data_IF_332546194722
#
_entry.id   IF_332546194722
#
_cell.length_a   1.000
_cell.length_b   1.000
_cell.length_c   1.000
_cell.angle_alpha   90.00
_cell.angle_beta   90.00
_cell.angle_gamma   90.00
#
_symmetry.space_group_name_H-M   'P 1'
#
loop_
_entity.id
_entity.type
_entity.pdbx_description
1 polymer ?
#
# COMPACT_ATOMS: atom_id res chain seq x y z
N UNK A 1 -25.59 2.52 -13.10
CA UNK A 1 -24.72 0.95 -13.60
C UNK A 1 -23.70 1.16 -13.89
N UNK A 2 -22.20 1.32 -12.91
CA UNK A 2 -21.07 1.81 -13.16
C UNK A 2 -19.92 0.81 -14.07
N UNK A 3 -20.67 -0.40 -14.30
CA UNK A 3 -19.73 -1.52 -15.49
C UNK A 3 -19.92 -1.60 -16.44
N UNK A 4 -20.23 -0.77 -17.04
CA UNK A 4 -20.67 -1.48 -18.73
C UNK A 4 -19.45 -1.23 -19.52
N UNK A 5 -18.60 -0.11 -18.63
CA UNK A 5 -17.23 0.00 -19.78
C UNK A 5 -15.99 -0.83 -19.18
N UNK A 6 -16.10 -1.30 -17.74
CA UNK A 6 -15.33 -2.55 -17.54
C UNK A 6 -14.71 -3.53 -18.04
N UNK A 7 -16.61 -4.16 -17.55
CA UNK A 7 -16.87 -5.42 -18.48
C UNK A 7 -16.49 -5.29 -20.21
N UNK A 8 -16.42 -4.39 -21.10
CA UNK A 8 -16.41 -3.94 -22.35
C UNK A 8 -14.58 -4.52 -22.57
N UNK A 9 -13.86 -3.50 -21.60
CA UNK A 9 -12.24 -4.09 -21.35
C UNK A 9 -11.85 -5.31 -21.13
N UNK A 10 -12.49 -5.82 -19.92
CA UNK A 10 -12.29 -7.17 -19.62
C UNK A 10 -12.64 -7.83 -20.93
N UNK A 11 -13.90 -8.22 -21.23
CA UNK A 11 -14.21 -8.72 -22.86
C UNK A 11 -12.89 -8.85 -23.78
N UNK A 12 -12.57 -7.69 -23.83
CA UNK A 12 -11.57 -7.39 -25.30
C UNK A 12 -10.22 -7.90 -24.54
N UNK A 13 -9.57 -7.92 -23.36
CA UNK A 13 -8.58 -8.07 -22.97
C UNK A 13 -8.69 -10.13 -22.59
N UNK A 14 -9.54 -10.46 -22.62
CA UNK A 14 -9.82 -12.05 -22.39
C UNK A 14 -10.19 -12.47 -23.89
N UNK A 15 -10.29 -11.58 -25.19
CA UNK A 15 -10.00 -12.40 -26.27
C UNK A 15 -8.73 -11.79 -27.05
N UNK A 16 -8.19 -11.23 -26.55
CA UNK A 16 -6.51 -10.68 -26.57
C UNK A 16 -5.66 -11.85 -26.24
N UNK A 17 -5.64 -12.45 -25.05
CA UNK A 17 -5.39 -13.41 -24.34
C UNK A 17 -5.66 -14.78 -25.04
N UNK A 18 -6.53 -15.05 -25.75
CA UNK A 18 -7.32 -16.00 -26.50
C UNK A 18 -6.45 -15.91 -28.02
N UNK A 19 -6.33 -15.28 -28.32
CA UNK A 19 -5.64 -14.72 -29.39
C UNK A 19 -4.13 -15.14 -29.59
N UNK A 20 -3.36 -14.34 -28.29
CA UNK A 20 -1.93 -14.70 -27.57
C UNK A 20 -1.76 -16.14 -27.56
N UNK A 21 -2.24 -16.59 -26.59
CA UNK A 21 -2.78 -18.37 -26.42
C UNK A 21 -2.79 -19.27 -27.86
N UNK A 22 -3.27 -18.61 -28.56
CA UNK A 22 -3.44 -19.39 -29.61
C UNK A 22 -1.88 -19.40 -30.64
N UNK A 23 -1.08 -18.34 -30.95
CA UNK A 23 0.10 -17.69 -31.22
C UNK A 23 1.18 -18.82 -30.67
N UNK A 24 1.05 -18.55 -29.19
CA UNK A 24 2.03 -19.19 -27.85
C UNK A 24 1.69 -20.81 -28.50
N UNK A 25 0.60 -21.19 -28.47
CA UNK A 25 0.22 -22.90 -29.06
C UNK A 25 1.36 -23.19 -30.26
N UNK A 26 0.77 -22.56 -31.23
CA UNK A 26 1.14 -22.68 -32.41
C UNK A 26 2.99 -22.45 -32.70
N UNK A 27 3.54 -21.77 -32.00
CA UNK A 27 4.72 -21.15 -32.03
C UNK A 27 5.58 -22.29 -31.16
N UNK A 28 5.37 -23.15 -30.07
CA UNK A 28 5.73 -23.61 -29.28
C UNK A 28 5.76 -25.02 -29.64
N UNK A 29 4.81 -25.47 -30.09
CA UNK A 29 4.28 -26.86 -31.21
C UNK A 29 5.27 -26.77 -32.10
N UNK A 30 5.79 -25.73 -33.03
CA UNK A 30 7.06 -25.46 -33.63
C UNK A 30 8.23 -25.65 -33.39
N UNK A 31 8.63 -24.89 -31.93
CA UNK A 31 9.93 -25.29 -31.24
C UNK A 31 10.25 -26.28 -30.93
N UNK A 32 9.20 -27.29 -30.54
CA UNK A 32 9.47 -28.70 -29.89
C UNK A 32 9.95 -29.51 -31.12
N UNK A 33 8.89 -29.04 -32.17
CA UNK A 33 9.59 -30.10 -33.52
C UNK A 33 10.55 -29.70 -34.68
N UNK A 34 10.90 -28.42 -34.60
CA UNK A 34 11.72 -27.85 -35.33
C UNK A 34 13.44 -28.21 -35.07
N UNK A 35 13.63 -27.61 -33.82
CA UNK A 35 14.65 -27.44 -32.58
C UNK A 35 15.93 -26.69 -33.08
N UNK A 36 15.06 -25.29 -34.27
CA UNK A 36 16.10 -23.86 -34.44
C UNK A 36 15.46 -23.11 -33.48
N UNK A 37 16.65 -22.77 -33.03
CA UNK A 37 16.41 -21.00 -32.29
C UNK A 37 15.68 -20.32 -32.29
N UNK A 38 15.40 -19.78 -33.56
CA UNK A 38 14.54 -18.66 -34.55
C UNK A 38 13.38 -19.00 -33.75
N UNK A 39 12.89 -20.48 -33.51
CA UNK A 39 11.50 -20.75 -33.29
C UNK A 39 11.47 -20.91 -31.93
N UNK A 40 12.45 -21.67 -30.77
CA UNK A 40 12.37 -21.27 -29.31
C UNK A 40 12.40 -19.91 -29.03
N UNK A 41 13.25 -18.97 -29.71
CA UNK A 41 13.14 -17.63 -29.40
C UNK A 41 11.53 -16.76 -30.05
N UNK A 42 11.01 -17.19 -30.69
CA UNK A 42 9.53 -17.09 -30.84
C UNK A 42 8.13 -17.39 -30.07
N UNK A 43 8.81 -18.67 -29.61
CA UNK A 43 7.88 -18.97 -28.68
C UNK A 43 8.07 -18.43 -28.05
N UNK A 44 9.24 -18.29 -26.91
CA UNK A 44 9.40 -17.43 -25.75
C UNK A 44 8.88 -16.09 -25.95
N UNK A 45 9.26 -15.27 -27.13
CA UNK A 45 8.67 -13.77 -27.31
C UNK A 45 6.92 -14.04 -26.86
N UNK A 46 6.02 -15.08 -27.95
CA UNK A 46 4.62 -14.85 -27.94
C UNK A 46 4.32 -15.66 -26.17
N UNK A 47 4.95 -16.58 -25.57
CA UNK A 47 4.77 -16.57 -23.77
C UNK A 47 4.90 -15.54 -23.30
N UNK A 48 5.63 -14.61 -23.49
CA UNK A 48 6.09 -13.48 -23.08
C UNK A 48 4.95 -12.50 -23.04
N UNK A 49 4.59 -12.07 -23.96
CA UNK A 49 2.96 -11.18 -24.47
C UNK A 49 2.33 -11.86 -23.95
N UNK A 50 1.93 -12.79 -24.14
CA UNK A 50 0.55 -13.57 -23.41
C UNK A 50 0.43 -13.39 -21.92
N UNK A 51 1.94 -13.42 -21.29
CA UNK A 51 2.13 -13.63 -19.80
C UNK A 51 1.50 -12.07 -19.15
N UNK A 52 2.16 -11.05 -20.10
CA UNK A 52 2.05 -9.75 -19.88
C UNK A 52 0.44 -9.29 -19.94
N UNK A 53 -0.56 -9.83 -20.95
CA UNK A 53 -1.73 -9.53 -21.29
C UNK A 53 -2.55 -10.20 -20.00
N UNK A 54 -2.23 -11.66 -19.86
CA UNK A 54 -2.60 -11.92 -18.84
C UNK A 54 -2.36 -11.12 -17.21
N UNK A 55 -1.54 -10.68 -17.35
CA UNK A 55 -1.23 -9.88 -15.92
C UNK A 55 -1.77 -8.61 -15.68
N UNK A 56 -2.04 -7.79 -16.79
CA UNK A 56 -2.77 -6.70 -16.93
C UNK A 56 -4.18 -7.08 -17.06
N UNK A 57 -4.86 -7.95 -17.59
CA UNK A 57 -6.26 -8.32 -17.08
C UNK A 57 -6.61 -8.67 -15.56
N UNK A 58 -5.25 -9.93 -14.66
CA UNK A 58 -5.21 -9.25 -13.31
C UNK A 58 -5.48 -8.83 -12.59
N UNK A 59 -4.84 -7.78 -12.84
CA UNK A 59 -4.65 -5.99 -11.95
C UNK A 59 -5.93 -5.10 -12.02
N UNK A 60 -6.55 -5.49 -13.68
CA UNK A 60 -7.58 -4.93 -13.66
C UNK A 60 -9.01 -5.71 -13.18
N UNK A 61 -8.84 -6.82 -13.00
CA UNK A 61 -9.92 -8.01 -12.06
C UNK A 61 -9.78 -7.93 -10.55
N UNK A 62 -8.63 -7.59 -9.88
CA UNK A 62 -8.28 -7.40 -8.58
C UNK A 62 -9.21 -5.84 -8.17
N UNK A 63 -8.90 -4.38 -8.79
CA UNK A 63 -9.63 -3.36 -8.96
C UNK A 63 -11.05 -3.48 -8.59
N UNK A 64 -11.49 -4.77 -9.48
CA UNK A 64 -12.80 -4.98 -10.02
C UNK A 64 -13.13 -5.27 -8.73
N UNK A 65 -12.50 -6.87 -8.28
CA UNK A 65 -13.14 -7.39 -7.06
C UNK A 65 -13.21 -6.45 -5.72
N UNK A 66 -12.20 -5.56 -5.19
CA UNK A 66 -12.07 -4.48 -4.47
C UNK A 66 -13.43 -3.79 -4.13
N UNK A 67 -13.47 -3.57 -5.64
CA UNK A 67 -15.21 -2.20 -6.15
C UNK A 67 -16.15 -3.18 -5.86
N UNK A 68 -16.33 -4.24 -5.72
CA UNK A 68 -17.82 -5.51 -5.78
C UNK A 68 -17.96 -5.42 -4.31
N UNK A 69 -16.44 -5.65 -3.62
CA UNK A 69 -16.75 -5.81 -2.12
C UNK A 69 -17.09 -4.59 -0.92
N UNK A 70 -16.53 -3.72 -1.49
CA UNK A 70 -16.70 -2.39 -0.97
C UNK A 70 -17.98 -1.99 -1.27
N UNK A 71 -18.86 -1.98 -2.41
CA UNK A 71 -20.23 -1.99 -2.78
C UNK A 71 -21.34 -2.55 -2.57
N UNK A 72 -20.56 -3.92 -1.46
CA UNK A 72 -21.60 -5.79 -1.03
C UNK A 72 -21.35 -5.58 0.39
N UNK A 73 -20.32 -4.47 0.87
CA UNK A 73 -19.61 -4.98 2.42
C UNK A 73 -21.07 -5.29 3.42
N UNK A 74 -22.07 -4.23 3.48
CA UNK A 74 -23.11 -4.51 4.40
C UNK A 74 -23.91 -5.67 4.12
N UNK A 75 -24.08 -6.24 2.99
CA UNK A 75 -25.03 -7.49 2.49
C UNK A 75 -23.90 -8.61 2.83
N UNK A 76 -22.62 -8.82 2.84
CA UNK A 76 -21.59 -9.77 3.12
C UNK A 76 -21.40 -10.02 4.54
N UNK A 77 -21.56 -8.75 5.24
CA UNK A 77 -21.16 -8.74 6.54
C UNK A 77 -22.55 -9.66 7.62
N UNK A 78 -23.94 -9.36 6.77
CA UNK A 78 -25.13 -9.87 7.03
C UNK A 78 -24.93 -11.15 7.02
N UNK A 79 -24.52 -11.66 5.73
CA UNK A 79 -23.92 -12.56 5.44
C UNK A 79 -23.45 -13.83 6.17
N UNK A 80 -22.31 -13.54 6.58
CA UNK A 80 -21.69 -13.64 7.83
C UNK A 80 -21.89 -14.00 8.78
N UNK A 81 -22.58 -12.96 9.76
CA UNK A 81 -23.53 -13.32 10.53
C UNK A 81 -24.50 -14.25 10.59
N UNK A 82 -25.22 -14.44 9.64
CA UNK A 82 -26.20 -15.89 8.86
C UNK A 82 -25.43 -17.38 9.38
N UNK A 83 -24.20 -17.00 8.55
CA UNK A 83 -23.28 -18.35 8.24
C UNK A 83 -22.59 -18.76 9.09
N UNK A 84 -22.29 -17.78 10.47
CA UNK A 84 -21.39 -18.26 11.00
C UNK A 84 -22.39 -19.15 12.24
N UNK A 85 -23.43 -19.29 12.20
CA UNK A 85 -24.06 -20.39 12.84
C UNK A 85 -24.67 -21.76 11.90
N UNK A 86 -24.21 -21.96 10.46
CA UNK A 86 -24.19 -22.98 9.96
C UNK A 86 -23.07 -23.73 9.66
N UNK A 87 -22.90 -24.77 8.83
CA UNK A 87 -21.97 -25.58 8.55
C UNK A 87 -21.99 -25.03 6.65
N UNK A 88 -22.53 -23.87 6.47
CA UNK A 88 -22.55 -23.22 4.70
C UNK A 88 -20.57 -22.69 5.01
N UNK A 89 -20.36 -23.42 3.70
CA UNK A 89 -18.86 -22.73 3.35
C UNK A 89 -19.11 -20.99 2.98
N UNK A 90 -18.12 -20.56 3.63
CA UNK A 90 -17.72 -19.45 3.11
C UNK A 90 -17.43 -18.61 1.41
N UNK A 91 -17.84 -18.02 0.65
CA UNK A 91 -17.05 -17.32 -0.84
C UNK A 91 -16.29 -16.71 -0.76
N UNK A 92 -15.01 -16.58 -1.30
CA UNK A 92 -14.18 -15.71 -1.46
C UNK A 92 -14.32 -14.03 -0.89
N UNK A 93 -15.52 -13.51 -1.77
CA UNK A 93 -15.77 -12.53 -0.68
C UNK A 93 -16.52 -12.43 0.45
N UNK A 94 -17.22 -12.94 1.23
CA UNK A 94 -17.51 -13.08 2.18
C UNK A 94 -15.78 -12.67 3.41
N UNK A 95 -15.09 -13.78 2.83
CA UNK A 95 -13.41 -14.00 3.40
C UNK A 95 -12.68 -12.67 3.63
N UNK A 96 -12.78 -11.79 1.94
CA UNK A 96 -12.04 -10.59 2.43
C UNK A 96 -12.83 -10.20 3.08
N UNK A 97 -14.05 -10.05 3.45
CA UNK A 97 -14.80 -8.99 4.26
C UNK A 97 -14.45 -9.62 5.53
N UNK A 98 -14.61 -11.12 6.43
CA UNK A 98 -14.06 -11.70 7.56
C UNK A 98 -12.66 -11.04 7.58
N UNK A 99 -11.88 -11.08 6.90
CA UNK A 99 -10.26 -10.80 7.18
C UNK A 99 -10.31 -8.92 6.94
N UNK A 100 -11.30 -8.20 6.94
CA UNK A 100 -11.44 -6.90 6.72
C UNK A 100 -10.46 -6.58 5.89
N UNK A 101 -10.25 -7.09 4.43
CA UNK A 101 -9.82 -6.79 3.43
C UNK A 101 -10.98 -6.35 2.32
N UNK A 102 -10.34 -5.02 2.35
CA UNK A 102 -11.27 -3.70 1.41
C UNK A 102 -12.50 -3.56 2.06
N UNK A 103 -12.56 -3.98 3.01
CA UNK A 103 -13.90 -2.83 4.03
C UNK A 103 -13.56 -1.60 4.81
N UNK A 104 -14.35 -0.92 5.30
CA UNK A 104 -14.72 0.02 5.71
C UNK A 104 -15.07 -0.30 7.69
N UNK A 105 -15.70 -1.12 7.65
CA UNK A 105 -16.69 -1.14 8.85
C UNK A 105 -15.93 -2.05 9.58
N UNK A 106 -15.55 -1.55 10.48
CA UNK A 106 -15.02 -2.59 11.71
C UNK A 106 -16.17 -4.08 11.63
N UNK A 107 -15.49 -5.47 12.57
CA UNK A 107 -16.11 -6.51 12.50
C UNK A 107 -16.68 -6.11 13.62
N UNK A 108 -18.11 -7.06 14.14
CA UNK A 108 -18.18 -7.19 15.38
C UNK A 108 -17.38 -7.97 16.39
N UNK A 109 -17.54 -7.63 17.51
CA UNK A 109 -16.72 -8.76 18.40
C UNK A 109 -16.87 -10.38 17.96
N UNK A 110 -18.12 -10.72 18.41
CA UNK A 110 -18.38 -11.91 18.09
C UNK A 110 -18.26 -12.83 16.10
N UNK A 111 -17.87 -12.39 15.37
CA UNK A 111 -17.55 -12.28 14.13
C UNK A 111 -16.02 -12.27 14.32
N UNK A 112 -15.09 -11.47 15.25
CA UNK A 112 -13.72 -11.35 15.15
C UNK A 112 -13.66 -13.12 15.88
N UNK A 113 -14.54 -13.18 17.37
CA UNK A 113 -14.51 -14.23 17.88
C UNK A 113 -14.45 -15.75 16.62
N UNK A 114 -15.49 -15.50 15.83
CA UNK A 114 -15.48 -16.65 14.96
C UNK A 114 -14.32 -16.81 14.13
N UNK A 115 -14.36 -15.67 13.60
CA UNK A 115 -12.73 -15.92 12.45
C UNK A 115 -11.56 -16.23 13.20
N UNK A 116 -11.45 -15.83 14.71
CA UNK A 116 -9.77 -16.53 15.08
C UNK A 116 -9.90 -17.73 15.52
N UNK A 117 -11.50 -18.75 15.71
CA UNK A 117 -11.46 -19.84 15.31
C UNK A 117 -11.46 -21.09 13.95
N UNK A 118 -11.64 -19.78 12.93
CA UNK A 118 -11.08 -21.06 11.50
C UNK A 118 -9.89 -21.81 10.78
N UNK A 119 -9.71 -22.38 10.07
CA UNK A 119 -8.62 -23.19 9.41
C UNK A 119 -8.15 -21.86 8.77
N UNK A 120 -7.11 -20.90 8.99
CA UNK A 120 -7.02 -20.05 7.82
C UNK A 120 -6.00 -20.20 6.83
N UNK A 121 -5.54 -21.74 6.46
CA UNK A 121 -5.08 -22.10 5.58
C UNK A 121 -6.33 -22.56 4.38
N UNK A 122 -7.10 -22.87 4.54
CA UNK A 122 -8.25 -23.65 4.05
C UNK A 122 -8.67 -22.11 3.42
N UNK A 123 -8.82 -20.95 4.07
CA UNK A 123 -10.11 -20.03 3.70
C UNK A 123 -8.66 -19.26 3.12
N UNK A 124 -7.21 -18.96 2.95
CA UNK A 124 -6.20 -18.40 2.15
C UNK A 124 -6.35 -19.11 0.87
N UNK A 125 -6.92 -20.38 0.67
CA UNK A 125 -6.88 -21.50 -0.28
C UNK A 125 -8.26 -21.02 -1.14
N UNK A 126 -9.63 -20.46 -0.39
CA UNK A 126 -10.55 -20.59 -0.94
C UNK A 126 -10.11 -18.64 -1.71
N UNK A 127 -9.73 -17.70 -0.95
CA UNK A 127 -9.70 -16.48 -1.25
C UNK A 127 -8.59 -16.08 -2.79
N UNK A 128 -8.13 -17.13 -2.55
CA UNK A 128 -7.11 -17.07 -3.53
C UNK A 128 -7.30 -18.65 -4.89
N UNK A 129 -8.57 -18.93 -5.28
CA UNK A 129 -9.11 -19.74 -5.64
C UNK A 129 -7.93 -21.02 -5.86
N UNK A 130 -7.82 -21.55 -4.55
CA UNK A 130 -6.73 -22.94 -4.59
C UNK A 130 -5.82 -23.12 -5.64
N UNK A 131 -5.00 -21.45 -5.38
CA UNK A 131 -3.62 -21.53 -6.41
C UNK A 131 -2.72 -21.33 -5.24
N UNK A 132 -1.60 -22.21 -5.00
CA UNK A 132 -0.68 -22.15 -4.04
C UNK A 132 0.65 -21.41 -4.72
N UNK A 133 0.63 -21.12 -5.33
CA UNK A 133 1.66 -20.44 -6.60
C UNK A 133 1.39 -18.90 -6.69
N UNK A 134 0.35 -18.33 -5.25
CA UNK A 134 -0.27 -16.99 -5.43
C UNK A 134 -0.13 -16.73 -3.86
N UNK A 135 0.32 -17.90 -2.83
CA UNK A 135 1.25 -17.36 -1.72
C UNK A 135 2.86 -17.77 -1.71
N UNK A 136 3.20 -16.35 -1.37
CA UNK A 136 4.88 -16.60 -1.06
C UNK A 136 5.12 -16.28 0.51
N UNK A 137 5.84 -17.25 1.28
CA UNK A 137 6.37 -17.50 2.67
C UNK A 137 7.58 -16.83 2.81
N UNK A 138 8.44 -17.01 2.02
CA UNK A 138 9.76 -16.47 1.72
C UNK A 138 9.83 -15.25 0.69
N UNK A 139 11.09 -14.75 0.69
CA UNK A 139 10.99 -14.00 -0.61
C UNK A 139 11.77 -15.07 -1.83
N UNK A 140 12.19 -15.92 -1.52
CA UNK A 140 12.75 -16.50 -3.05
C UNK A 140 11.11 -17.50 -3.51
N UNK A 141 10.07 -17.16 -2.73
CA UNK A 141 8.97 -17.94 -3.19
C UNK A 141 7.93 -17.10 -3.96
N UNK A 142 8.59 -15.65 -3.90
CA UNK A 142 7.92 -14.63 -4.75
C UNK A 142 7.85 -14.67 -6.05
N UNK A 143 6.99 -14.83 -7.03
CA UNK A 143 7.06 -14.86 -8.52
C UNK A 143 5.89 -13.77 -9.02
N UNK A 144 6.38 -13.59 -10.36
CA UNK A 144 5.44 -12.27 -10.89
C UNK A 144 3.65 -12.59 -10.76
N UNK A 145 3.03 -13.61 -10.11
CA UNK A 145 2.34 -14.18 -9.79
C UNK A 145 2.01 -14.11 -8.47
N UNK A 146 2.64 -13.74 -7.40
CA UNK A 146 2.44 -13.68 -6.45
C UNK A 146 1.09 -12.46 -6.21
N UNK A 147 0.61 -13.12 -5.12
CA UNK A 147 -0.72 -12.06 -4.53
C UNK A 147 -0.79 -12.09 -3.15
N UNK A 148 -0.49 -12.70 -2.59
CA UNK A 148 -0.15 -12.71 -1.07
C UNK A 148 1.32 -13.52 -0.50
N UNK A 149 1.80 -12.41 0.96
CA UNK A 149 2.84 -12.72 1.20
C UNK A 149 2.87 -12.63 2.42
N UNK A 150 3.15 -14.11 2.96
CA UNK A 150 3.19 -14.16 4.59
C UNK A 150 4.40 -14.37 5.38
N UNK A 151 4.94 -13.71 6.06
CA UNK A 151 6.62 -14.20 6.36
C UNK A 151 6.89 -12.28 6.76
N UNK A 152 8.05 -12.91 7.36
CA UNK A 152 9.43 -11.84 8.04
C UNK A 152 9.76 -10.80 6.97
N UNK A 153 9.97 -9.18 7.22
CA UNK A 153 10.07 -8.73 6.36
C UNK A 153 11.74 -9.10 5.48
N UNK A 154 12.24 -9.28 5.04
CA UNK A 154 13.63 -9.07 4.68
C UNK A 154 14.35 -7.79 3.68
N UNK A 155 15.78 -8.05 4.07
CA UNK A 155 16.65 -7.05 3.34
C UNK A 155 16.33 -7.20 2.17
N UNK A 156 15.88 -4.87 1.61
CA UNK A 156 15.43 -5.35 0.25
C UNK A 156 13.96 -5.70 -0.26
N UNK A 157 13.18 -6.53 0.47
CA UNK A 157 11.62 -6.35 0.65
C UNK A 157 11.22 -6.03 -0.72
N UNK A 158 10.68 -4.36 -0.20
CA UNK A 158 10.09 -3.74 -0.97
C UNK A 158 10.71 -2.93 -2.39
N UNK A 159 12.07 -4.04 -3.04
CA UNK A 159 12.72 -3.36 -3.98
C UNK A 159 11.96 -4.74 -4.66
N UNK A 160 11.90 -6.13 -4.63
CA UNK A 160 12.26 -7.28 -5.10
C UNK A 160 10.55 -7.56 -4.95
N UNK A 161 9.33 -6.99 -4.68
CA UNK A 161 7.87 -7.45 -4.76
C UNK A 161 7.59 -7.20 -6.08
N UNK A 162 6.77 -7.89 -6.61
CA UNK A 162 6.29 -7.65 -8.06
C UNK A 162 5.05 -6.19 -7.79
N UNK A 163 4.25 -6.23 -8.86
CA UNK A 163 3.25 -5.05 -8.55
C UNK A 163 1.86 -6.03 -8.23
N UNK A 164 1.99 -7.46 -8.59
CA UNK A 164 0.64 -8.13 -8.40
C UNK A 164 0.42 -8.55 -6.97
N UNK A 165 1.56 -8.22 -6.51
CA UNK A 165 1.55 -8.60 -4.22
C UNK A 165 0.91 -7.43 -3.96
N UNK A 166 -0.34 -7.71 -3.73
CA UNK A 166 -1.03 -6.83 -3.16
C UNK A 166 -1.64 -6.63 -1.73
N UNK A 167 -1.16 -7.95 -1.07
CA UNK A 167 -1.23 -8.18 0.55
C UNK A 167 -0.20 -8.39 1.01
N UNK A 168 0.14 -8.18 2.16
CA UNK A 168 1.61 -8.43 2.92
C UNK A 168 1.14 -8.92 4.23
N UNK A 169 1.58 -9.78 4.94
CA UNK A 169 1.58 -9.80 6.28
C UNK A 169 2.53 -10.04 6.46
N UNK A 170 2.83 -9.47 8.12
CA UNK A 170 4.18 -10.32 9.00
C UNK A 170 3.64 -11.62 9.78
N UNK A 171 2.15 -11.85 9.85
CA UNK A 171 1.66 -12.63 10.51
C UNK A 171 -0.14 -13.09 10.21
N UNK A 172 -0.41 -13.76 8.93
CA UNK A 172 -1.89 -13.67 9.07
C UNK A 172 -2.47 -14.47 10.12
N UNK A 173 -4.48 -13.61 10.80
CA UNK A 173 -4.91 -13.00 9.52
C UNK A 173 -4.28 -11.40 10.48
N UNK A 174 -3.53 -11.25 11.20
CA UNK A 174 -3.60 -10.30 11.93
C UNK A 174 -2.12 -9.49 11.04
N UNK A 175 -1.61 -8.58 11.22
CA UNK A 175 -0.07 -7.88 11.13
C UNK A 175 0.05 -7.46 9.69
N UNK A 176 -1.42 -7.15 9.34
CA UNK A 176 -1.50 -6.59 7.75
C UNK A 176 -0.87 -5.04 7.46
N UNK A 177 0.61 -5.53 6.14
CA UNK A 177 1.05 -3.90 6.26
C UNK A 177 0.21 -3.72 5.35
N UNK A 178 0.02 -1.76 5.37
CA UNK A 178 -1.01 -1.32 4.77
C UNK A 178 -0.92 -0.46 3.76
N UNK A 179 -0.93 -0.11 2.41
CA UNK A 179 -0.38 0.85 1.66
C UNK A 179 -1.63 1.93 1.04
N UNK A 180 -0.66 3.50 1.34
CA UNK A 180 -1.73 4.43 0.97
C UNK A 180 -1.04 4.87 -0.36
N UNK A 181 -2.02 5.14 -1.48
CA UNK A 181 -1.41 5.90 -2.76
C UNK A 181 -2.13 7.66 -2.35
N UNK A 182 -0.87 8.59 -2.67
CA UNK A 182 -1.43 9.66 -2.36
C UNK A 182 -0.73 10.72 -3.26
N UNK A 183 -1.01 11.78 -3.40
CA UNK A 183 -0.36 12.99 -4.48
C UNK A 183 0.18 13.57 -3.31
N UNK A 184 1.37 14.16 -3.68
CA UNK A 184 2.13 14.76 -3.04
C UNK A 184 2.65 16.23 -4.23
N UNK A 185 3.23 17.25 -3.81
CA UNK A 185 3.76 18.37 -4.51
C UNK A 185 1.97 19.58 -4.75
N UNK A 186 2.90 20.47 -5.77
CA UNK A 186 1.62 21.32 -5.96
C UNK A 186 1.10 22.37 -4.90
N UNK A 187 1.43 22.77 -4.04
CA UNK A 187 1.23 23.23 -3.03
C UNK A 187 2.00 23.96 -2.06
N UNK A 188 2.01 24.89 -1.90
CA UNK A 188 2.84 25.80 -0.44
C UNK A 188 2.26 25.15 0.66
N UNK A 189 3.78 26.07 1.90
CA UNK A 189 2.68 25.39 3.57
C UNK A 189 1.56 26.45 3.97
N UNK A 190 0.84 27.65 3.10
CA UNK A 190 0.22 28.37 3.00
C UNK A 190 -1.58 27.59 2.45
N UNK A 191 -1.01 27.36 1.31
CA UNK A 191 -2.02 26.41 0.37
C UNK A 191 -2.75 25.04 1.71
N UNK A 192 -1.67 24.30 2.01
CA UNK A 192 -1.71 22.89 2.63
C UNK A 192 -2.20 23.53 4.20
N UNK A 193 -1.98 24.13 5.01
CA UNK A 193 -2.78 24.64 5.87
C UNK A 193 -3.67 25.50 5.78
N UNK A 194 -4.21 25.76 4.73
CA UNK A 194 -5.51 26.49 4.38
C UNK A 194 -6.28 25.26 4.19
N UNK A 195 -5.86 24.35 3.61
CA UNK A 195 -6.73 23.18 3.07
C UNK A 195 -6.95 22.65 4.42
N UNK A 196 -6.10 21.96 4.72
CA UNK A 196 -6.44 21.31 6.39
C UNK A 196 -7.42 22.06 7.34
N UNK A 197 -7.26 23.08 7.71
CA UNK A 197 -8.55 24.20 8.16
C UNK A 197 -9.38 24.12 7.24
N UNK A 198 -10.02 24.23 6.00
CA UNK A 198 -11.11 24.30 5.27
C UNK A 198 -11.92 22.64 5.44
N UNK A 199 -11.07 21.90 5.36
CA UNK A 199 -11.25 20.49 5.52
C UNK A 199 -12.03 20.44 7.13
N UNK A 200 -11.98 20.65 7.97
CA UNK A 200 -11.78 20.50 9.07
C UNK A 200 -11.15 19.88 9.90
N UNK A 201 -9.69 19.76 9.54
CA UNK A 201 -8.58 19.19 10.53
C UNK A 201 -8.13 20.28 10.76
N UNK A 202 -7.82 19.35 12.32
CA UNK A 202 -7.00 20.12 13.53
C UNK A 202 -5.74 20.14 13.44
N UNK A 203 -4.91 21.07 13.52
CA UNK A 203 -3.46 21.50 13.53
C UNK A 203 -2.43 22.21 14.51
N UNK A 204 -1.96 21.06 15.30
CA UNK A 204 -1.33 21.77 16.58
C UNK A 204 -0.55 22.84 16.51
N UNK A 205 -0.53 23.76 17.33
CA UNK A 205 0.63 24.81 17.35
C UNK A 205 2.11 24.80 16.89
N UNK A 206 2.74 23.48 17.60
CA UNK A 206 4.20 23.02 17.44
C UNK A 206 4.15 22.59 15.51
N UNK A 207 2.88 21.84 15.18
CA UNK A 207 2.61 21.41 13.58
C UNK A 207 2.69 22.48 12.83
N UNK A 208 2.24 24.13 13.78
CA UNK A 208 1.96 25.24 12.69
C UNK A 208 3.30 25.84 12.75
N UNK A 209 4.34 25.48 13.49
CA UNK A 209 5.82 26.09 13.84
C UNK A 209 6.69 25.63 13.15
N UNK A 210 6.29 24.44 12.38
CA UNK A 210 7.01 23.13 11.89
C UNK A 210 6.84 23.37 10.26
N UNK A 211 5.79 23.56 10.26
CA UNK A 211 5.03 23.66 8.44
C UNK A 211 5.75 25.29 8.38
N UNK A 212 5.80 26.35 9.48
CA UNK A 212 6.89 27.51 8.99
C UNK A 212 8.07 27.44 8.97
N UNK A 213 9.11 26.72 9.26
CA UNK A 213 10.05 25.88 9.25
C UNK A 213 10.78 25.80 7.69
N UNK A 214 12.12 26.76 7.64
CA UNK A 214 12.78 26.67 6.60
C UNK A 214 13.02 25.50 5.80
N UNK A 215 13.36 24.43 6.32
CA UNK A 215 13.47 22.67 5.91
C UNK A 215 11.88 22.43 5.42
N UNK A 216 10.60 22.76 6.09
CA UNK A 216 9.91 22.17 5.47
C UNK A 216 9.06 22.75 4.11
N UNK A 217 9.39 24.07 4.07
CA UNK A 217 9.25 25.16 2.91
C UNK A 217 10.22 24.67 1.95
N UNK A 218 11.48 24.34 1.89
CA UNK A 218 12.62 23.79 1.12
C UNK A 218 12.05 22.50 0.38
N UNK A 219 11.72 21.78 1.13
CA UNK A 219 11.17 20.60 0.68
C UNK A 219 10.29 20.99 -0.33
N UNK A 220 9.07 21.24 -0.18
CA UNK A 220 8.42 21.52 -1.14
C UNK A 220 8.60 21.85 -2.42
N UNK A 221 9.68 22.80 -2.55
CA UNK A 221 10.48 23.32 -3.86
C UNK A 221 11.53 22.55 -4.54
N UNK A 222 11.64 22.61 -5.90
CA UNK A 222 13.06 22.36 -6.80
C UNK A 222 13.61 23.44 -7.36
N UNK A 223 14.52 23.18 -7.92
CA UNK A 223 15.18 24.19 -8.58
C UNK A 223 14.40 23.68 -10.40
N UNK A 224 13.90 25.37 -10.82
CA UNK A 224 13.45 25.49 -11.91
C UNK A 224 14.68 26.08 -12.90
N UNK A 225 15.31 25.25 -13.49
CA UNK A 225 16.41 25.25 -14.86
C UNK A 225 16.40 26.31 -15.86
N UNK A 226 15.19 26.98 -15.62
CA UNK A 226 15.03 28.09 -16.69
C UNK A 226 14.91 29.41 -16.39
N UNK A 227 14.55 29.35 -14.98
CA UNK A 227 15.13 30.53 -14.33
C UNK A 227 16.35 31.54 -13.75
N UNK A 228 16.93 33.08 -13.92
CA UNK A 228 17.90 33.32 -13.01
C UNK A 228 17.70 32.83 -11.79
N UNK A 229 19.41 32.61 -10.91
CA UNK A 229 19.06 32.27 -9.71
C UNK A 229 17.84 32.91 -8.74
N UNK A 230 17.79 33.78 -8.58
CA UNK A 230 16.62 34.98 -7.55
C UNK A 230 15.30 33.98 -7.64
N UNK A 231 14.71 33.49 -8.76
CA UNK A 231 13.70 33.06 -9.35
C UNK A 231 14.00 31.48 -9.35
N UNK A 232 14.88 31.04 -9.26
CA UNK A 232 15.09 29.75 -9.30
C UNK A 232 14.53 28.97 -8.70
N UNK A 233 13.46 28.88 -7.88
CA UNK A 233 12.69 28.28 -6.48
C UNK A 233 12.08 27.83 -6.78
N UNK A 234 10.81 26.78 -7.47
CA UNK A 234 9.41 26.46 -7.82
C UNK A 234 8.85 25.47 -7.27
N UNK A 235 7.73 25.77 -6.77
CA UNK A 235 6.85 24.12 -6.26
C UNK A 235 6.79 23.06 -7.17
N UNK A 236 7.20 22.38 -6.28
CA UNK A 236 7.42 20.50 -7.23
C UNK A 236 5.89 20.45 -7.57
N UNK A 237 6.05 20.07 -9.00
CA UNK A 237 4.89 19.14 -9.46
C UNK A 237 3.80 18.35 -8.75
N UNK A 238 3.02 18.37 -8.76
CA UNK A 238 2.24 16.98 -8.86
C UNK A 238 2.52 15.71 -8.84
N UNK A 239 2.56 14.79 -7.69
CA UNK A 239 3.11 13.32 -7.76
C UNK A 239 2.75 12.35 -7.01
N UNK A 240 1.77 11.48 -7.67
CA UNK A 240 1.42 10.28 -7.17
C UNK A 240 3.11 9.14 -6.30
N UNK A 241 2.77 9.23 -5.04
CA UNK A 241 3.24 8.30 -3.86
C UNK A 241 2.63 7.06 -3.49
N UNK A 242 3.66 5.89 -3.07
CA UNK A 242 2.62 4.77 -2.26
C UNK A 242 3.73 5.30 -0.98
N UNK A 243 2.64 4.94 0.09
CA UNK A 243 3.31 5.32 1.05
C UNK A 243 3.20 3.64 1.82
N UNK A 244 4.02 3.06 2.87
CA UNK A 244 3.74 2.05 3.35
C UNK A 244 3.80 2.07 4.69
N UNK A 245 2.73 1.75 5.25
CA UNK A 245 2.57 1.83 7.18
C UNK A 245 2.82 0.40 7.46
N UNK A 246 3.35 0.65 8.59
CA UNK A 246 4.41 -0.57 9.48
C UNK A 246 4.17 -0.01 11.17
N UNK A 247 4.19 -1.11 12.02
CA UNK A 247 4.31 -1.27 13.12
C UNK A 247 6.16 -1.43 13.31
N UNK A 248 6.49 -0.74 14.53
CA UNK A 248 8.12 -1.02 15.01
C UNK A 248 8.08 -2.58 15.03
N UNK A 249 7.06 -3.07 15.08
CA UNK A 249 6.97 -4.69 15.51
C UNK A 249 7.63 -5.28 13.86
N UNK A 250 6.82 -5.13 13.16
CA UNK A 250 6.94 -5.68 11.88
C UNK A 250 8.21 -5.37 10.97
N UNK A 251 9.14 -4.11 11.17
CA UNK A 251 10.19 -3.77 11.02
C UNK A 251 11.02 -4.91 11.70
N UNK A 252 10.36 -5.70 12.53
CA UNK A 252 11.52 -6.55 13.28
C UNK A 252 12.12 -6.43 15.09
N UNK A 253 11.42 -5.74 15.74
CA UNK A 253 11.75 -4.66 17.15
C UNK A 253 10.27 -5.38 17.87
N UNK A 254 10.41 -5.95 18.02
CA UNK A 254 9.18 -6.51 19.29
C UNK A 254 8.96 -5.36 20.52
N UNK A 255 10.26 -5.33 20.54
CA UNK A 255 10.36 -4.92 22.13
C UNK A 255 10.18 -3.32 21.89
N UNK A 256 9.70 -2.72 20.79
CA UNK A 256 10.20 -1.28 20.56
C UNK A 256 11.47 -0.86 20.05
N UNK A 257 11.79 0.19 19.66
CA UNK A 257 13.43 0.62 18.94
C UNK A 257 13.52 2.10 18.85
N UNK A 258 14.47 2.36 18.52
CA UNK A 258 14.70 4.34 18.75
C UNK A 258 14.48 4.56 17.16
N UNK A 259 13.91 5.97 16.72
CA UNK A 259 14.16 6.37 15.65
C UNK A 259 14.90 6.27 14.85
N UNK A 260 15.96 6.28 14.95
CA UNK A 260 17.23 5.85 13.98
C UNK A 260 17.21 4.93 13.71
N UNK A 261 17.05 3.36 14.74
CA UNK A 261 16.78 1.87 13.92
C UNK A 261 15.84 1.96 13.50
N UNK A 262 14.53 2.12 13.77
CA UNK A 262 13.48 2.24 12.55
C UNK A 262 13.85 3.11 11.54
N UNK A 263 14.08 3.87 11.37
CA UNK A 263 14.70 4.79 10.26
C UNK A 263 15.91 3.93 8.77
N UNK A 264 16.74 3.85 9.72
CA UNK A 264 17.56 2.33 9.59
C UNK A 264 17.29 1.24 8.81
N UNK A 265 16.51 0.68 9.46
CA UNK A 265 15.45 -0.69 9.25
C UNK A 265 14.66 -0.02 7.75
N UNK A 266 13.73 0.66 7.95
CA UNK A 266 12.69 1.31 6.68
C UNK A 266 13.71 1.02 5.39
N UNK A 267 15.27 1.66 5.32
CA UNK A 267 15.79 2.11 4.06
C UNK A 267 16.45 0.44 3.97
N UNK A 268 16.98 -0.60 4.63
CA UNK A 268 17.39 -1.92 4.76
C UNK A 268 16.36 -2.44 4.22
N UNK A 269 15.74 -2.59 4.32
CA UNK A 269 13.90 -2.88 3.70
C UNK A 269 13.30 -2.32 2.44
N UNK A 270 14.38 -1.22 1.97
CA UNK A 270 14.29 -0.80 0.70
C UNK A 270 12.94 0.50 0.40
N UNK A 271 12.99 0.93 1.38
CA UNK A 271 11.88 2.34 1.52
C UNK A 271 12.40 3.25 1.79
N UNK A 272 12.15 4.33 1.42
CA UNK A 272 12.93 5.66 1.66
C UNK A 272 11.95 6.42 2.66
N UNK A 273 12.81 7.50 3.63
CA UNK A 273 12.32 8.71 4.42
C UNK A 273 10.88 9.44 3.30
N UNK A 274 10.07 9.47 3.88
CA UNK A 274 8.94 10.24 3.41
C UNK A 274 9.70 11.94 3.22
N UNK A 275 9.32 12.88 2.11
CA UNK A 275 9.23 14.35 2.19
C UNK A 275 8.08 14.77 3.67
N UNK A 276 8.49 15.74 4.02
CA UNK A 276 8.15 16.33 5.24
C UNK A 276 6.45 16.75 4.96
N UNK A 277 6.41 17.15 3.67
CA UNK A 277 4.58 17.58 3.16
C UNK A 277 3.95 16.30 3.14
N UNK A 278 4.07 15.23 3.20
CA UNK A 278 3.83 13.66 3.46
C UNK A 278 2.91 13.58 4.75
N UNK A 279 3.35 14.18 5.36
CA UNK A 279 2.44 14.58 6.94
C UNK A 279 0.75 15.22 6.59
N UNK A 280 1.10 16.65 6.15
CA UNK A 280 -0.39 17.39 5.77
C UNK A 280 -0.99 16.53 4.60
N UNK A 281 -0.03 16.46 3.35
CA UNK A 281 -0.73 15.84 2.45
C UNK A 281 -1.76 14.47 2.56
N UNK A 282 -1.16 13.70 3.67
CA UNK A 282 -1.77 12.23 4.01
C UNK A 282 -2.41 12.79 5.00
N UNK A 283 -2.88 13.42 5.75
CA UNK A 283 -4.07 13.98 6.50
C UNK A 283 -5.25 14.68 5.68
N UNK A 284 -4.89 15.10 4.54
CA UNK A 284 -5.93 15.75 3.82
C UNK A 284 -6.62 14.78 2.64
N UNK A 285 -6.00 13.69 2.56
CA UNK A 285 -6.51 12.48 1.71
C UNK A 285 -6.87 11.35 2.28
N UNK A 286 -6.12 10.91 3.36
CA UNK A 286 -6.82 9.88 4.68
C UNK A 286 -8.11 9.81 5.56
N UNK A 287 -8.92 10.21 4.86
CA UNK A 287 -10.47 10.89 5.22
C UNK A 287 -11.01 10.12 6.30
N UNK A 288 -11.28 8.40 5.94
CA UNK A 288 -11.83 7.87 6.84
C UNK A 288 -10.51 7.14 8.01
N UNK A 289 -9.99 7.70 9.15
CA UNK A 289 -9.34 7.07 9.56
C UNK A 289 -10.13 6.74 11.10
N UNK A 290 -9.80 5.54 11.13
CA UNK A 290 -10.26 4.74 12.42
C UNK A 290 -10.09 5.94 14.01
N UNK A 291 -10.82 6.00 14.83
CA UNK A 291 -10.72 6.12 16.31
C UNK A 291 -9.68 5.66 16.88
N UNK A 292 -8.75 6.42 17.89
CA UNK A 292 -7.70 6.36 18.26
C UNK A 292 -6.25 5.86 17.79
N UNK A 293 -6.32 5.78 16.50
CA UNK A 293 -5.44 5.90 15.52
C UNK A 293 -4.83 6.80 15.15
N UNK A 294 -3.02 6.69 15.05
CA UNK A 294 -2.25 7.39 15.02
C UNK A 294 -0.73 6.83 14.48
N UNK A 295 -0.41 7.69 13.28
CA UNK A 295 0.25 7.07 12.43
C UNK A 295 1.70 8.59 12.11
N UNK A 296 2.61 7.94 12.35
CA UNK A 296 3.91 8.85 12.28
C UNK A 296 3.95 8.58 10.87
N UNK A 297 4.94 9.74 10.42
CA UNK A 297 5.69 10.03 8.97
C UNK A 297 7.27 9.68 9.71
N UNK A 298 7.81 8.62 8.46
CA UNK A 298 9.05 8.36 8.53
C UNK A 298 9.69 9.37 7.65
N UNK A 299 10.10 10.35 8.35
CA UNK A 299 10.53 11.53 7.46
C UNK A 299 12.11 12.01 8.44
N UNK A 300 12.86 12.42 8.07
CA UNK A 300 13.70 13.29 8.48
C UNK A 300 13.10 14.87 8.98
N UNK A 301 13.57 14.73 10.48
CA UNK A 301 13.14 15.48 11.77
C UNK A 301 13.33 16.95 11.21
N UNK A 302 12.53 17.69 11.74
CA UNK A 302 12.43 19.07 11.64
C UNK A 302 12.55 19.87 12.94
N UNK A 303 13.37 20.81 13.48
CA UNK A 303 13.08 21.14 14.63
C UNK A 303 11.88 22.36 14.85
N UNK A 304 11.55 22.32 16.16
CA UNK A 304 10.61 22.92 16.40
C UNK A 304 11.08 24.74 16.74
N UNK A 305 10.30 25.41 17.34
CA UNK A 305 10.93 26.37 17.82
C UNK A 305 11.75 26.48 18.80
N UNK A 306 11.73 25.38 19.66
CA UNK A 306 12.54 25.34 20.75
C UNK A 306 13.85 24.23 20.55
N UNK A 307 14.42 24.07 19.18
CA UNK A 307 15.45 23.05 18.82
C UNK A 307 15.19 21.52 18.63
N UNK A 308 14.16 21.34 19.30
CA UNK A 308 13.27 19.30 19.06
C UNK A 308 13.45 18.88 18.17
N UNK A 309 13.87 17.76 17.87
CA UNK A 309 13.44 17.36 16.60
C UNK A 309 12.26 16.39 16.44
N UNK A 310 11.17 16.92 15.83
CA UNK A 310 10.15 16.69 15.76
C UNK A 310 9.96 15.97 14.13
N UNK A 311 8.99 14.69 14.02
CA UNK A 311 7.96 14.49 12.84
C UNK A 311 6.45 14.60 12.60
N UNK A 312 5.83 15.12 11.36
CA UNK A 312 4.64 14.59 11.55
C UNK A 312 4.21 13.46 12.00
N UNK A 313 2.76 13.49 12.16
CA UNK A 313 1.88 12.42 13.22
C UNK A 313 0.28 12.65 12.32
N UNK A 314 -0.35 11.53 11.43
CA UNK A 314 -1.85 12.15 11.28
C UNK A 314 -2.59 11.13 12.52
N UNK A 315 -3.69 11.84 13.69
CA UNK A 315 -4.17 11.45 14.37
C UNK A 315 -5.64 11.51 14.46
N UNK A 316 -6.47 10.73 15.20
CA UNK A 316 -7.86 10.78 15.35
C UNK A 316 -8.07 10.06 16.62
N UNK A 317 -8.68 11.25 17.12
CA UNK A 317 -9.59 10.94 18.65
C UNK A 317 -10.42 11.55 19.03
N UNK A 318 -11.04 11.84 20.11
CA UNK A 318 -12.57 12.34 20.46
C UNK A 318 -12.44 13.81 20.19
N UNK A 319 -11.65 14.63 20.30
CA UNK A 319 -11.65 16.29 19.26
C UNK A 319 -11.77 16.03 18.28
N UNK A 320 -11.38 15.03 16.86
CA UNK A 320 -11.37 15.19 15.39
C UNK A 320 -10.14 14.52 15.11
N UNK A 321 -9.78 14.73 13.72
CA UNK A 321 -8.87 14.40 13.09
C UNK A 321 -7.79 15.61 12.99
N UNK A 322 -6.72 15.52 13.24
CA UNK A 322 -5.51 16.19 13.77
C UNK A 322 -3.90 16.00 12.96
N UNK A 323 -3.60 16.80 12.49
CA UNK A 323 -2.47 17.05 12.31
C UNK A 323 -1.27 16.96 13.24
N UNK A 324 -0.58 16.05 14.08
CA UNK A 324 0.47 16.62 15.02
C UNK A 324 1.96 16.83 14.72
N UNK A 325 2.46 17.02 15.18
CA UNK A 325 4.05 17.26 15.01
C UNK A 325 4.52 16.34 16.68
N UNK A 326 5.49 15.45 16.43
CA UNK A 326 5.63 14.45 17.64
C UNK A 326 6.97 14.27 17.92
N UNK A 327 7.65 14.78 19.17
CA UNK A 327 9.10 14.88 19.48
C UNK A 327 9.91 13.28 18.91
N UNK A 328 10.50 13.11 18.20
CA UNK A 328 11.20 12.02 17.55
C UNK A 328 12.53 12.26 17.29
N UNK A 329 13.31 12.35 18.71
CA UNK A 329 14.79 12.45 18.97
C UNK A 329 15.60 11.19 17.98
N UNK A 330 16.84 11.18 17.75
CA UNK A 330 17.32 9.81 17.22
C UNK A 330 17.40 8.47 18.45
N UNK A 331 17.74 9.26 19.14
CA UNK A 331 17.60 8.30 20.58
C UNK A 331 16.19 7.46 21.20
N UNK A 332 15.37 8.64 20.70
CA UNK A 332 14.02 8.26 21.41
C UNK A 332 13.39 7.40 21.37
N UNK A 333 12.81 6.60 21.85
CA UNK A 333 11.73 5.03 21.96
C UNK A 333 10.62 5.01 21.81
N UNK A 334 10.32 4.06 21.02
CA UNK A 334 8.63 4.44 19.85
C UNK A 334 8.14 2.47 20.60
N UNK A 335 7.04 1.92 21.30
CA UNK A 335 6.80 0.82 21.64
C UNK A 335 6.33 0.40 20.11
N UNK A 336 6.63 -1.34 20.46
CA UNK A 336 6.41 -2.13 19.12
C UNK A 336 4.56 -1.50 18.53
N UNK A 337 4.49 -1.34 19.00
CA UNK A 337 2.56 -1.09 18.22
C UNK A 337 2.41 0.40 17.63
N UNK A 338 3.42 1.21 17.93
CA UNK A 338 3.85 2.19 17.51
C UNK A 338 3.89 1.99 16.04
N UNK A 339 3.35 3.53 15.27
CA UNK A 339 3.14 3.42 13.49
C UNK A 339 3.77 4.11 13.22
N UNK A 340 4.28 3.72 11.36
CA UNK A 340 5.14 4.60 10.52
C UNK A 340 4.60 4.46 9.07
N UNK A 341 4.84 5.58 8.58
CA UNK A 341 4.91 5.66 6.79
C UNK A 341 5.83 5.90 6.35
N UNK A 342 6.52 4.90 5.49
CA UNK A 342 7.88 5.17 4.78
C UNK A 342 7.12 5.39 3.18
N UNK A 343 7.87 6.14 2.25
CA UNK A 343 7.66 6.05 0.96
C UNK A 343 8.17 4.70 0.25
N UNK A 344 7.54 4.06 -0.36
CA UNK A 344 7.89 3.17 -1.29
C UNK A 344 8.94 3.52 -2.63
N UNK A 345 9.49 3.35 -2.47
CA UNK A 345 10.58 3.78 -3.70
C UNK A 345 10.63 3.46 -4.71
N UNK A 346 10.53 4.54 -5.85
CA UNK A 346 10.49 4.50 -7.32
C UNK A 346 11.28 3.82 -7.68
N UNK A 347 10.63 2.30 -8.30
CA UNK A 347 11.66 2.28 -8.99
C UNK A 347 12.50 2.58 -10.40
N UNK A 348 13.84 2.91 -10.28
CA UNK A 348 14.86 3.35 -11.46
C UNK A 348 14.28 2.36 -12.59
N UNK A 349 13.58 2.75 -13.58
CA UNK A 349 13.06 1.71 -14.49
C UNK A 349 14.61 1.95 -15.01
N UNK A 350 15.49 0.90 -15.53
CA UNK A 350 16.32 0.50 -16.44
C UNK A 350 16.26 1.97 -17.67
#
# INVERSE_FOLDING_TARGET
MPNNHLCQEARVSLERIRVLKQDFDVSFEKALTSGDETDKQRAQQNKQALDQEMMKLRIEMYQWEKRAIEARELTLLESLSRKKETSVPLSKYELFVLYEIYTSNPLSSDLLDWRDTRDTQEDLLTMFDASPHRLARSLEEITPETQIYIGKLEDGFFQHIPDTLELIYTSFPEERIRRYNIEIGGKDEHELKKHLEHNGYRIGDYTKSMMKHDDFRRSLREPDLTQPDWKKWKIKSPEEITLIRLRVEDLGFPDGATTQEIFDRAILLGLELCPPEVGPQFRLQYVNQPMNEYIRVGMRQITDSDGDPHVFSVGRDDDGSWLYSLWAEPAGRWNADSEFVFRLRKSARP
#
